data_IF_762423405296
#
_entry.id   IF_762423405296
#
_cell.length_a   1.000
_cell.length_b   1.000
_cell.length_c   1.000
_cell.angle_alpha   90.00
_cell.angle_beta   90.00
_cell.angle_gamma   90.00
#
_symmetry.space_group_name_H-M   'P 1'
#
loop_
_entity.id
_entity.type
_entity.pdbx_description
1 polymer ?
#
# COMPACT_ATOMS: atom_id res chain seq x y z
N UNK A 1 -20.02 19.39 -3.44
CA UNK A 1 -19.16 18.70 -4.87
C UNK A 1 -17.46 19.23 -3.79
N UNK A 2 -16.98 18.09 -3.01
CA UNK A 2 -16.10 18.87 -2.24
C UNK A 2 -14.82 17.80 -3.23
N UNK A 3 -14.06 18.07 -4.06
CA UNK A 3 -12.94 16.95 -4.88
C UNK A 3 -12.69 16.68 -4.41
N UNK A 4 -12.85 15.04 -4.29
CA UNK A 4 -12.13 14.34 -3.60
C UNK A 4 -10.67 14.54 -3.99
N UNK A 5 -9.88 14.25 -2.57
CA UNK A 5 -8.20 14.44 -2.37
C UNK A 5 -7.25 13.35 -3.63
N UNK A 6 -7.11 13.85 -4.29
CA UNK A 6 -6.23 13.26 -5.08
C UNK A 6 -4.28 13.13 -5.11
N UNK A 7 -4.07 12.22 -4.14
CA UNK A 7 -3.14 12.69 -3.62
C UNK A 7 -1.84 11.80 -4.45
N UNK A 8 -0.28 12.49 -4.74
CA UNK A 8 0.84 12.11 -5.11
C UNK A 8 1.37 11.61 -3.98
N UNK A 9 2.49 10.91 -4.58
CA UNK A 9 4.01 10.00 -4.19
C UNK A 9 4.61 11.19 -3.47
N UNK A 10 5.17 11.95 -4.01
CA UNK A 10 5.84 13.23 -3.00
C UNK A 10 5.38 14.48 -2.31
N UNK A 11 3.80 14.51 -2.62
CA UNK A 11 2.83 14.82 -1.27
C UNK A 11 3.24 13.53 0.03
N UNK A 12 2.94 12.26 0.12
CA UNK A 12 2.64 11.76 0.76
C UNK A 12 3.92 11.53 1.79
N UNK A 13 4.79 10.94 0.79
CA UNK A 13 6.16 11.10 1.46
C UNK A 13 7.14 11.97 1.95
N UNK A 14 5.86 13.85 1.51
CA UNK A 14 6.58 14.87 2.21
C UNK A 14 5.78 15.32 4.13
N UNK A 15 4.86 14.03 3.20
CA UNK A 15 3.85 14.57 4.75
C UNK A 15 4.17 13.68 6.03
N UNK A 16 4.63 12.39 5.60
CA UNK A 16 5.33 11.24 6.26
C UNK A 16 6.30 11.81 7.15
N UNK A 17 7.66 12.74 6.08
CA UNK A 17 8.75 13.15 6.69
C UNK A 17 8.38 14.15 8.15
N UNK A 18 7.01 14.64 7.98
CA UNK A 18 6.89 15.36 10.01
C UNK A 18 7.13 15.06 10.99
N UNK A 19 6.81 13.13 10.52
CA UNK A 19 6.55 11.72 11.92
C UNK A 19 8.10 11.72 12.61
N UNK A 20 9.19 12.10 11.58
CA UNK A 20 10.41 12.47 11.93
C UNK A 20 11.04 10.68 11.98
N UNK A 21 11.59 10.26 13.22
CA UNK A 21 12.52 8.83 13.09
C UNK A 21 11.45 7.52 13.54
N UNK A 22 10.30 7.73 13.42
CA UNK A 22 9.20 6.98 13.70
C UNK A 22 8.64 6.25 12.67
N UNK A 23 8.90 7.29 11.18
CA UNK A 23 8.89 6.80 9.73
C UNK A 23 10.61 6.82 9.02
N UNK A 24 11.00 5.50 8.65
CA UNK A 24 12.11 5.53 8.04
C UNK A 24 11.92 4.99 6.58
N UNK A 25 12.71 6.04 5.62
CA UNK A 25 12.95 6.17 4.55
C UNK A 25 14.21 5.60 4.01
N UNK A 26 14.01 5.15 3.06
CA UNK A 26 15.59 4.77 2.05
C UNK A 26 15.57 6.05 1.11
N UNK A 27 17.02 6.19 0.38
CA UNK A 27 17.40 7.22 -0.53
C UNK A 27 16.44 6.47 -1.68
N UNK A 28 16.08 7.05 -2.75
CA UNK A 28 15.67 6.61 -4.20
C UNK A 28 16.68 5.76 -5.14
N UNK A 29 15.92 4.71 -5.09
CA UNK A 29 16.78 3.64 -6.12
C UNK A 29 17.43 4.56 -7.21
N UNK A 30 18.17 4.02 -7.66
CA UNK A 30 18.95 4.28 -9.02
C UNK A 30 18.20 4.02 -10.29
N UNK A 31 18.79 4.89 -11.39
CA UNK A 31 18.34 4.09 -12.93
C UNK A 31 18.79 2.64 -12.79
N UNK A 32 19.96 2.51 -12.55
CA UNK A 32 20.64 1.16 -13.22
C UNK A 32 20.10 0.01 -12.01
N UNK A 33 19.14 0.21 -10.71
CA UNK A 33 18.80 -0.34 -9.92
C UNK A 33 17.50 -1.08 -10.50
N UNK A 34 16.61 0.91 -10.56
CA UNK A 34 14.90 0.67 -11.15
C UNK A 34 15.52 -0.46 -12.85
N UNK A 35 16.23 -0.43 -13.53
CA UNK A 35 16.23 -1.18 -14.74
C UNK A 35 16.67 -2.39 -14.60
N UNK A 36 17.59 -2.89 -13.10
CA UNK A 36 17.51 -4.02 -13.23
C UNK A 36 16.48 -4.92 -12.18
N UNK A 37 15.64 -4.22 -11.60
CA UNK A 37 14.30 -4.67 -11.62
C UNK A 37 13.08 -5.00 -12.24
N UNK A 38 12.72 -3.78 -13.23
CA UNK A 38 11.92 -3.98 -14.61
C UNK A 38 12.66 -5.65 -14.97
N UNK A 39 13.96 -6.07 -15.30
CA UNK A 39 14.97 -7.01 -15.91
C UNK A 39 14.43 -8.13 -15.12
N UNK A 40 14.16 -8.11 -14.02
CA UNK A 40 14.06 -9.24 -12.70
C UNK A 40 13.22 -9.74 -12.63
N UNK A 41 11.76 -8.68 -12.92
CA UNK A 41 10.55 -9.19 -12.97
C UNK A 41 9.58 -9.48 -14.40
N UNK A 42 10.35 -9.18 -15.37
CA UNK A 42 10.31 -9.67 -16.86
C UNK A 42 9.85 -8.67 -17.76
N UNK A 43 9.61 -7.16 -17.25
CA UNK A 43 8.69 -6.79 -17.43
C UNK A 43 9.13 -4.43 -16.94
N UNK A 44 7.79 -3.97 -17.78
CA UNK A 44 8.18 -2.48 -16.86
C UNK A 44 7.38 -2.57 -15.42
N UNK A 45 7.83 -2.45 -14.88
CA UNK A 45 7.30 -2.00 -13.70
C UNK A 45 6.12 -1.01 -13.50
N UNK A 46 4.77 -1.63 -12.64
CA UNK A 46 3.92 0.09 -12.93
C UNK A 46 4.25 1.69 -12.51
N UNK A 47 4.34 2.73 -13.41
CA UNK A 47 4.20 3.74 -13.50
C UNK A 47 4.69 4.41 -11.77
N UNK A 48 3.43 4.05 -10.89
CA UNK A 48 3.21 4.92 -9.60
C UNK A 48 4.60 3.95 -8.75
N UNK A 49 4.59 3.00 -9.23
CA UNK A 49 6.06 1.87 -8.47
C UNK A 49 7.19 2.74 -8.88
N UNK A 50 7.41 3.24 -10.19
CA UNK A 50 8.62 3.87 -10.37
C UNK A 50 8.98 4.94 -9.80
N UNK A 51 7.67 5.48 -9.61
CA UNK A 51 7.66 6.79 -8.72
C UNK A 51 8.29 7.38 -7.23
N UNK A 52 7.44 6.03 -6.54
CA UNK A 52 7.57 5.59 -4.88
C UNK A 52 9.11 5.42 -5.28
N UNK A 53 9.94 4.59 -6.12
CA UNK A 53 10.88 3.92 -5.54
C UNK A 53 11.87 4.80 -6.54
N UNK A 54 11.68 6.06 -6.83
CA UNK A 54 12.71 6.83 -7.52
C UNK A 54 13.34 7.94 -6.50
N UNK A 55 11.98 7.79 -5.27
CA UNK A 55 11.84 8.84 -3.82
C UNK A 55 12.42 7.90 -2.95
N UNK A 56 11.70 6.68 -3.10
CA UNK A 56 12.19 5.58 -1.69
C UNK A 56 12.34 4.46 -2.22
N UNK A 57 13.34 3.93 -2.21
CA UNK A 57 13.80 2.04 -2.42
C UNK A 57 13.75 1.46 -1.15
N UNK A 58 12.76 1.70 -0.09
CA UNK A 58 12.24 0.95 0.94
C UNK A 58 11.80 1.79 2.13
N UNK A 59 10.39 1.47 2.49
CA UNK A 59 10.15 2.26 4.04
C UNK A 59 9.48 1.52 4.98
N UNK A 60 9.58 2.35 6.02
CA UNK A 60 8.91 1.61 7.26
C UNK A 60 8.08 2.82 7.81
N UNK A 61 6.75 2.25 7.93
CA UNK A 61 6.08 3.31 8.82
C UNK A 61 5.53 2.70 10.16
N UNK A 62 5.38 3.35 11.25
CA UNK A 62 4.70 2.78 12.20
C UNK A 62 5.10 1.78 13.17
N UNK A 63 6.22 1.77 13.33
CA UNK A 63 6.76 0.46 14.07
C UNK A 63 6.23 -1.04 13.09
N UNK A 64 6.25 -1.06 11.92
CA UNK A 64 6.32 -2.10 11.16
C UNK A 64 5.09 -2.34 10.64
N UNK A 65 3.96 -1.78 10.47
CA UNK A 65 2.34 -1.83 10.42
C UNK A 65 2.45 -0.95 8.98
N UNK A 66 3.33 -0.67 8.36
CA UNK A 66 3.61 -0.83 6.72
C UNK A 66 5.02 -1.03 7.09
N UNK A 67 5.27 -1.62 6.36
CA UNK A 67 7.21 -2.26 5.58
C UNK A 67 7.27 -2.36 4.03
N UNK A 68 7.43 -1.22 3.57
CA UNK A 68 7.77 -1.31 1.59
C UNK A 68 8.92 -2.09 1.32
N UNK A 69 9.34 -2.94 0.69
CA UNK A 69 10.40 -3.77 0.63
C UNK A 69 11.62 -2.90 -0.36
N UNK A 70 12.82 -3.07 -0.16
CA UNK A 70 13.45 -2.73 -1.32
C UNK A 70 13.70 -3.02 -2.36
N UNK A 71 13.73 -2.63 -3.52
CA UNK A 71 13.71 -2.96 -5.03
C UNK A 71 14.37 -4.88 -5.50
N UNK A 72 15.59 -4.56 -4.68
CA UNK A 72 16.44 -5.47 -4.89
C UNK A 72 16.95 -6.01 -3.19
N UNK A 73 16.38 -7.42 -2.70
CA UNK A 73 16.24 -7.69 -1.84
C UNK A 73 17.98 -8.02 -1.07
N UNK A 74 18.37 -8.22 0.25
CA UNK A 74 19.66 -8.27 0.56
C UNK A 74 19.34 -9.49 1.58
N UNK A 75 20.27 -10.05 1.92
CA UNK A 75 20.50 -11.53 2.67
C UNK A 75 19.35 -11.68 3.87
N UNK A 76 19.02 -10.66 4.35
CA UNK A 76 18.19 -10.11 5.70
C UNK A 76 16.61 -9.97 5.03
N UNK A 77 16.70 -9.31 4.35
CA UNK A 77 15.67 -8.47 3.99
C UNK A 77 15.15 -8.89 2.37
N UNK A 78 13.70 -9.36 2.23
CA UNK A 78 12.93 -9.75 0.91
C UNK A 78 12.84 -8.32 -0.11
N UNK A 79 12.84 -8.94 -1.07
CA UNK A 79 13.54 -7.56 -2.30
C UNK A 79 11.63 -7.54 -2.84
N UNK A 80 11.88 -6.57 -3.59
CA UNK A 80 10.21 -6.50 -4.52
C UNK A 80 10.17 -7.42 -6.00
N UNK A 81 11.55 -7.78 -5.97
CA UNK A 81 12.07 -8.63 -7.25
C UNK A 81 11.35 -10.05 -7.40
N UNK A 82 11.78 -10.42 -6.03
CA UNK A 82 11.74 -11.89 -5.45
C UNK A 82 10.58 -12.04 -4.78
N UNK A 83 9.83 -11.35 -4.07
CA UNK A 83 8.54 -11.38 -3.35
C UNK A 83 7.63 -12.37 -3.41
N UNK A 84 6.81 -11.78 -4.92
CA UNK A 84 6.05 -12.90 -5.50
C UNK A 84 6.20 -14.49 -5.95
N UNK A 85 7.57 -14.20 -6.11
CA UNK A 85 7.93 -16.03 -6.10
C UNK A 85 7.92 -16.87 -4.95
N UNK A 86 8.90 -16.31 -3.83
CA UNK A 86 8.48 -16.41 -2.23
C UNK A 86 7.34 -16.97 -2.09
N UNK A 87 6.43 -15.56 -2.07
CA UNK A 87 4.68 -16.00 -1.46
C UNK A 87 4.27 -16.93 -2.20
N UNK A 88 4.38 -17.12 -3.54
CA UNK A 88 3.86 -18.29 -4.12
C UNK A 88 4.28 -20.06 -3.83
N UNK A 89 5.97 -19.91 -3.09
CA UNK A 89 6.37 -20.91 -2.98
C UNK A 89 5.80 -21.04 -1.71
N UNK A 90 5.16 -20.73 -1.21
CA UNK A 90 4.16 -20.80 0.43
C UNK A 90 2.45 -21.24 0.18
N UNK A 91 2.35 -21.17 -1.10
CA UNK A 91 1.06 -21.50 -1.69
C UNK A 91 0.50 -20.35 -1.61
N UNK A 92 0.85 -19.26 -1.78
CA UNK A 92 -0.28 -17.62 -1.96
C UNK A 92 -0.91 -17.64 -3.23
N UNK A 93 -1.62 -17.20 -3.31
CA UNK A 93 -2.59 -17.11 -5.01
C UNK A 93 -2.17 -15.79 -4.91
N UNK A 94 -0.84 -15.31 -5.44
CA UNK A 94 -0.07 -13.95 -6.00
C UNK A 94 -0.09 -14.13 -7.56
N UNK A 95 -1.46 -13.18 -8.35
CA UNK A 95 -1.74 -12.89 -9.58
C UNK A 95 -0.07 -12.53 -10.72
N UNK A 96 -0.08 -13.10 -11.53
CA UNK A 96 1.41 -13.03 -12.46
C UNK A 96 2.02 -11.78 -12.27
N UNK A 97 0.70 -10.58 -12.81
CA UNK A 97 1.10 -9.27 -13.22
C UNK A 97 1.23 -8.61 -11.71
N UNK A 98 0.63 -8.94 -10.33
CA UNK A 98 0.76 -8.48 -9.15
C UNK A 98 2.42 -7.77 -8.79
N UNK A 99 2.67 -6.99 -8.55
CA UNK A 99 4.23 -6.17 -8.53
C UNK A 99 4.20 -6.39 -6.39
N UNK A 100 4.19 -7.50 -5.86
CA UNK A 100 4.70 -7.27 -4.32
C UNK A 100 5.48 -6.46 -3.47
N UNK A 101 5.13 -5.20 -2.99
CA UNK A 101 5.91 -4.07 -2.42
C UNK A 101 6.21 -4.10 -1.10
N UNK A 102 5.53 -4.59 -0.26
CA UNK A 102 5.58 -4.68 1.24
C UNK A 102 4.60 -5.87 1.98
N UNK A 103 4.99 -5.66 3.28
CA UNK A 103 4.07 -6.20 4.45
C UNK A 103 3.28 -4.68 5.25
N UNK A 104 2.28 -5.70 5.82
CA UNK A 104 0.98 -4.53 7.06
C UNK A 104 1.93 -5.27 8.40
N UNK A 105 3.23 -5.52 8.30
CA UNK A 105 3.62 -5.95 10.02
C UNK A 105 3.07 -7.05 10.17
N UNK A 106 2.31 -7.75 9.85
CA UNK A 106 1.81 -8.91 10.03
C UNK A 106 1.74 -10.10 9.26
N UNK A 107 0.74 -10.85 8.79
CA UNK A 107 0.64 -11.82 7.80
C UNK A 107 -0.16 -11.82 6.74
N UNK A 108 -0.04 -10.40 6.00
CA UNK A 108 -0.69 -9.63 4.93
C UNK A 108 0.77 -9.17 3.79
N UNK A 109 0.75 -9.33 2.85
CA UNK A 109 1.56 -8.77 1.90
C UNK A 109 0.74 -7.89 1.03
N UNK A 110 1.07 -6.82 0.29
CA UNK A 110 0.37 -5.59 -0.08
C UNK A 110 1.44 -5.45 -1.37
N UNK A 111 0.63 -5.36 -2.78
CA UNK A 111 1.34 -4.63 -3.89
C UNK A 111 0.25 -3.91 -5.11
N UNK A 112 1.32 -3.61 -5.97
CA UNK A 112 0.46 -2.88 -7.06
C UNK A 112 0.44 -3.72 -8.04
N UNK A 113 -1.13 -3.94 -8.71
CA UNK A 113 -1.45 -5.07 -10.02
C UNK A 113 -2.40 -3.86 -11.13
N UNK A 114 -1.38 -4.10 -12.10
CA UNK A 114 -1.92 -3.47 -13.59
C UNK A 114 -2.14 -4.73 -14.36
N UNK A 115 -3.17 -5.45 -14.40
CA UNK A 115 -3.33 -6.06 -15.44
C UNK A 115 -3.30 -5.90 -17.09
N UNK A 116 -3.24 -6.60 -18.00
CA UNK A 116 -3.13 -5.91 -19.20
C UNK A 116 -4.21 -5.71 -19.61
N UNK A 117 -4.42 -4.26 -20.52
CA UNK A 117 -5.41 -3.44 -20.89
C UNK A 117 -6.31 -2.77 -19.53
N UNK A 118 -5.80 -2.54 -18.22
CA UNK A 118 -6.05 -1.92 -17.15
C UNK A 118 -6.24 -0.27 -17.92
N UNK A 119 -7.22 0.26 -17.08
CA UNK A 119 -6.99 1.65 -17.17
C UNK A 119 -6.41 2.26 -16.35
N UNK A 120 -6.65 2.10 -14.79
CA UNK A 120 -5.85 2.37 -13.61
C UNK A 120 -5.39 1.18 -12.67
N UNK A 121 -4.08 1.26 -11.93
CA UNK A 121 -3.35 0.55 -10.75
C UNK A 121 -4.24 0.07 -10.11
N UNK A 122 -4.47 -1.05 -9.26
CA UNK A 122 -5.13 -1.14 -7.91
C UNK A 122 -3.67 -1.81 -7.31
N UNK A 123 -4.17 -1.34 -5.59
CA UNK A 123 -3.43 -1.65 -4.60
C UNK A 123 -4.40 -3.16 -4.27
N UNK A 124 -3.57 -3.89 -4.11
CA UNK A 124 -3.97 -5.07 -3.35
C UNK A 124 -3.66 -6.00 -2.27
N UNK A 125 -3.99 -6.13 -1.04
CA UNK A 125 -4.33 -6.98 -0.22
C UNK A 125 -3.66 -8.32 -0.51
N UNK A 126 -2.69 -8.94 -0.52
CA UNK A 126 -3.10 -10.65 -0.61
C UNK A 126 -2.46 -11.55 0.91
N UNK A 127 -3.56 -12.50 1.59
CA UNK A 127 -3.28 -12.80 2.96
C UNK A 127 -3.59 -13.94 2.67
N UNK A 128 -2.72 -15.12 3.67
CA UNK A 128 -3.63 -16.59 3.63
C UNK A 128 -4.59 -16.10 5.13
N UNK A 129 -5.59 -16.66 4.51
CA UNK A 129 -7.23 -16.85 5.73
C UNK A 129 -6.83 -17.24 7.06
N UNK A 130 -7.62 -17.35 8.11
CA UNK A 130 -7.99 -18.11 8.50
C UNK A 130 -8.15 -19.51 8.38
N UNK A 131 -8.66 -19.99 7.73
CA UNK A 131 -9.43 -21.03 7.03
C UNK A 131 -8.01 -21.84 5.60
N UNK A 132 -6.82 -21.58 6.46
CA UNK A 132 -5.89 -21.82 5.12
C UNK A 132 -5.57 -21.29 3.81
N UNK A 133 -6.93 -20.62 3.65
CA UNK A 133 -6.83 -20.29 1.45
C UNK A 133 -6.66 -19.20 1.44
N UNK A 134 -6.19 -18.89 0.24
CA UNK A 134 -5.42 -17.73 -0.06
C UNK A 134 -6.74 -16.55 -0.45
N UNK A 135 -6.54 -15.21 0.02
CA UNK A 135 -7.34 -14.28 0.03
C UNK A 135 -7.02 -12.87 -0.66
N UNK A 136 -7.45 -12.47 -1.60
CA UNK A 136 -7.19 -11.13 -1.44
C UNK A 136 -8.05 -10.07 -1.80
N UNK A 137 -8.07 -8.69 -1.26
CA UNK A 137 -8.94 -7.13 -1.04
C UNK A 137 -8.35 -6.43 -2.02
N UNK A 138 -9.24 -5.77 -2.14
CA UNK A 138 -8.67 -3.69 -2.99
C UNK A 138 -8.53 -2.78 -1.98
N UNK A 139 -7.42 -2.29 -1.86
CA UNK A 139 -7.24 -1.66 -0.33
C UNK A 139 -7.24 -0.16 -1.39
N UNK A 140 -7.09 0.00 -2.79
CA UNK A 140 -6.96 1.53 -2.77
C UNK A 140 -7.05 1.26 -4.40
N UNK A 141 -7.49 2.00 -5.15
CA UNK A 141 -7.02 2.61 -6.41
C UNK A 141 -5.98 2.96 -7.25
N UNK A 142 -4.98 3.87 -6.43
CA UNK A 142 -3.80 4.44 -6.14
C UNK A 142 -3.00 4.24 -4.81
N UNK A 143 -1.66 4.00 -5.44
CA UNK A 143 -0.28 3.89 -4.94
C UNK A 143 -0.39 5.21 -3.38
N UNK A 144 -0.32 6.49 -3.65
CA UNK A 144 -0.76 7.45 -3.46
C UNK A 144 -1.74 7.83 -2.15
N UNK A 145 -2.82 7.13 -2.93
CA UNK A 145 -3.93 7.43 -1.44
C UNK A 145 -3.80 6.17 -0.99
N UNK A 146 -3.57 5.00 -0.93
CA UNK A 146 -3.69 3.83 -0.19
C UNK A 146 -2.60 4.00 1.22
N UNK A 147 -1.15 4.82 0.84
CA UNK A 147 -0.19 5.64 1.38
C UNK A 147 -1.07 6.17 2.75
N UNK A 148 -1.97 6.95 1.93
CA UNK A 148 -2.11 8.50 2.75
C UNK A 148 -2.82 7.47 3.81
N UNK A 149 -4.22 6.99 2.95
CA UNK A 149 -5.14 6.45 4.48
C UNK A 149 -4.68 5.46 4.92
N UNK A 150 -3.17 4.03 4.59
CA UNK A 150 -2.43 3.61 5.98
C UNK A 150 -1.92 4.04 6.67
N UNK A 151 -1.21 5.60 6.32
CA UNK A 151 -0.72 6.91 7.25
C UNK A 151 -1.44 7.29 8.42
N UNK A 152 -2.39 7.64 7.91
CA UNK A 152 -3.73 8.57 8.46
C UNK A 152 -4.46 7.28 9.89
N UNK A 153 -4.43 6.04 9.21
CA UNK A 153 -4.90 4.99 10.38
C UNK A 153 -3.69 4.41 11.16
N UNK A 154 -2.75 4.20 10.66
CA UNK A 154 -1.41 3.69 11.94
C UNK A 154 -0.28 4.59 12.92
N UNK A 155 -0.60 5.95 12.07
CA UNK A 155 0.39 6.77 12.78
C UNK A 155 -0.12 7.21 14.44
N UNK A 156 -1.68 7.51 14.12
CA UNK A 156 -2.12 7.85 15.36
C UNK A 156 -2.39 6.55 16.54
N UNK A 157 -2.69 5.60 16.09
CA UNK A 157 -2.45 4.16 16.43
C UNK A 157 -1.38 3.57 17.34
N UNK A 158 -0.26 3.88 16.95
CA UNK A 158 1.22 3.47 17.14
C UNK A 158 1.69 4.29 18.00
N UNK A 159 1.49 6.01 17.43
CA UNK A 159 2.42 6.80 18.17
C UNK A 159 1.62 7.86 18.56
N UNK A 160 0.12 7.83 18.80
CA UNK A 160 -0.87 8.91 19.58
C UNK A 160 -0.72 9.60 18.95
N UNK A 161 -1.36 10.94 19.31
CA UNK A 161 -1.36 12.16 18.98
C UNK A 161 -0.19 13.13 19.65
N UNK A 162 1.17 13.09 18.52
CA UNK A 162 2.15 14.08 18.83
C UNK A 162 1.95 14.89 17.44
N UNK A 163 2.88 15.88 17.28
CA UNK A 163 2.97 17.27 16.78
C UNK A 163 3.03 16.65 15.44
N UNK A 164 3.61 15.89 14.90
CA UNK A 164 4.50 15.33 13.72
C UNK A 164 3.40 14.16 13.26
N UNK A 165 2.52 13.60 13.79
CA UNK A 165 1.35 13.06 13.32
C UNK A 165 0.31 13.97 13.10
N UNK A 166 -0.07 15.04 14.09
CA UNK A 166 -1.09 16.04 13.44
C UNK A 166 -0.66 16.86 12.25
N UNK A 167 0.48 17.08 12.73
CA UNK A 167 0.96 18.07 10.63
C UNK A 167 1.31 16.87 9.61
N UNK A 168 1.45 15.58 9.73
CA UNK A 168 1.08 14.85 8.88
C UNK A 168 -0.35 14.35 8.15
N UNK A 169 -1.31 14.38 8.76
CA UNK A 169 -2.76 14.81 9.18
C UNK A 169 -3.19 15.87 8.25
N UNK A 170 -2.85 16.69 8.99
CA UNK A 170 -2.59 18.11 8.28
C UNK A 170 -2.39 18.34 6.52
N UNK A 171 -1.12 17.70 6.60
CA UNK A 171 -0.20 17.62 4.82
C UNK A 171 -0.85 16.72 4.08
N UNK A 172 -1.44 15.71 4.31
CA UNK A 172 -2.28 14.64 3.86
C UNK A 172 -3.96 15.31 3.88
N UNK A 173 -4.45 16.13 4.23
CA UNK A 173 -5.91 17.01 3.63
C UNK A 173 -6.81 15.70 4.87
N UNK A 174 -6.42 15.13 5.69
CA UNK A 174 -7.45 14.26 6.25
C UNK A 174 -8.47 14.90 7.41
N UNK A 175 -9.77 14.53 6.36
CA UNK A 175 -10.88 15.49 6.98
C UNK A 175 -11.58 14.94 8.74
N UNK A 176 -11.24 15.98 9.55
CA UNK A 176 -11.64 16.25 10.94
C UNK A 176 -12.41 15.00 11.64
N UNK A 177 -13.48 15.04 10.67
CA UNK A 177 -14.54 13.82 11.23
C UNK A 177 -13.96 12.56 10.94
N UNK A 178 -12.80 12.15 10.32
CA UNK A 178 -12.30 11.08 10.28
C UNK A 178 -11.25 10.84 11.00
N UNK A 179 -10.38 12.34 11.87
CA UNK A 179 -9.31 12.12 12.84
C UNK A 179 -9.89 11.83 14.39
N UNK A 180 -11.35 12.52 14.58
CA UNK A 180 -11.80 12.13 15.69
C UNK A 180 -13.01 10.93 15.86
N UNK A 181 -12.38 10.10 15.14
CA UNK A 181 -13.87 8.99 15.07
C UNK A 181 -13.42 7.69 16.35
N UNK A 182 -14.53 7.82 16.64
CA UNK A 182 -15.12 7.34 17.74
C UNK A 182 -14.65 6.26 18.39
N UNK A 183 -13.25 6.73 19.63
CA UNK A 183 -12.73 6.51 20.56
C UNK A 183 -11.67 4.89 20.30
N UNK A 184 -12.07 4.55 19.40
CA UNK A 184 -11.68 2.81 19.31
C UNK A 184 -10.73 2.95 17.79
N UNK A 185 -10.19 3.07 17.48
CA UNK A 185 -9.29 2.73 15.86
C UNK A 185 -9.44 1.62 15.50
N UNK A 186 -10.65 0.73 14.63
CA UNK A 186 -11.01 -0.27 14.20
C UNK A 186 -11.58 -0.15 12.81
N UNK A 187 -11.72 -1.30 12.20
CA UNK A 187 -11.59 -1.69 10.98
C UNK A 187 -12.90 -0.81 10.21
N UNK A 188 -13.84 -0.03 10.64
CA UNK A 188 -14.33 0.63 10.35
C UNK A 188 -14.14 2.11 9.98
N UNK A 189 -13.26 2.50 10.74
CA UNK A 189 -12.36 3.58 10.58
C UNK A 189 -11.37 3.36 9.51
N UNK A 190 -10.53 2.03 9.85
CA UNK A 190 -9.95 1.91 8.24
C UNK A 190 -10.37 1.93 7.06
N UNK A 191 -11.79 1.32 6.84
CA UNK A 191 -12.50 1.68 5.59
C UNK A 191 -12.90 2.76 5.48
N UNK A 192 -13.34 3.84 6.29
CA UNK A 192 -13.78 5.08 6.01
C UNK A 192 -12.24 5.67 5.38
N UNK A 193 -11.35 5.60 5.96
CA UNK A 193 -10.03 5.90 5.37
C UNK A 193 -9.66 5.54 4.39
N UNK A 194 -9.74 4.43 3.60
CA UNK A 194 -9.39 3.98 2.28
C UNK A 194 -10.42 4.53 1.29
N UNK A 195 -11.66 4.48 1.69
CA UNK A 195 -12.77 5.31 0.91
C UNK A 195 -12.40 7.10 0.77
N UNK A 196 -11.76 7.50 1.40
CA UNK A 196 -11.80 8.82 1.86
C UNK A 196 -10.26 8.96 0.94
N UNK A 197 -9.33 8.69 0.52
CA UNK A 197 -8.34 8.38 -0.31
C UNK A 197 -8.50 7.72 -1.86
N UNK A 198 -9.71 6.65 -1.63
CA UNK A 198 -9.59 6.16 -3.42
C UNK A 198 -11.38 6.23 -3.24
N UNK A 199 -11.66 6.68 -3.48
CA UNK A 199 -13.49 7.16 -3.19
C UNK A 199 -14.15 6.29 -4.56
N UNK A 200 -13.20 5.34 -5.43
CA UNK A 200 -14.02 4.93 -6.25
C UNK A 200 -12.99 3.41 -6.09
N UNK A 201 -13.38 3.41 -4.97
CA UNK A 201 -13.08 2.08 -4.23
C UNK A 201 -14.42 1.20 -5.20
N UNK A 202 -13.84 -0.47 -5.29
CA UNK A 202 -15.21 -1.08 -5.50
C UNK A 202 -15.66 -1.78 -4.68
N UNK A 203 -15.48 -2.05 -2.87
CA UNK A 203 -15.86 -2.48 -2.31
C UNK A 203 -15.10 -1.24 -1.11
N UNK A 204 -16.16 -0.63 -0.30
CA UNK A 204 -16.19 0.32 0.35
C UNK A 204 -15.74 -0.06 1.84
N UNK A 205 -16.05 -1.58 2.27
CA UNK A 205 -15.43 -2.27 3.54
C UNK A 205 -14.39 -3.67 3.11
N UNK A 206 -13.17 -3.71 2.60
CA UNK A 206 -12.79 -4.26 1.71
C UNK A 206 -11.78 -5.39 2.97
N UNK A 207 -12.39 -6.31 2.97
CA UNK A 207 -11.98 -7.32 4.28
C UNK A 207 -11.45 -8.56 3.45
N UNK A 208 -10.35 -9.49 3.23
CA UNK A 208 -9.91 -10.16 2.82
C UNK A 208 -10.20 -11.43 3.57
N UNK A 209 -10.22 -11.29 4.58
CA UNK A 209 -11.02 -12.47 5.60
C UNK A 209 -12.29 -12.67 5.62
N UNK A 210 -13.12 -11.52 5.31
CA UNK A 210 -14.78 -11.79 5.19
C UNK A 210 -15.28 -11.63 4.24
N UNK A 211 -14.61 -10.94 3.09
CA UNK A 211 -14.88 -10.43 1.77
C UNK A 211 -14.22 -11.40 0.43
N UNK A 212 -13.17 -12.16 0.41
CA UNK A 212 -11.88 -12.25 -0.25
C UNK A 212 -12.49 -12.37 -1.96
N UNK A 213 -11.58 -11.38 -2.49
CA UNK A 213 -12.25 -11.14 -3.87
C UNK A 213 -11.21 -12.21 -4.88
N UNK A 214 -11.44 -13.22 -5.90
CA UNK A 214 -10.62 -13.43 -6.62
C UNK A 214 -9.81 -12.87 -8.03
N UNK A 215 -8.91 -13.43 -8.38
CA UNK A 215 -8.37 -12.44 -9.59
C UNK A 215 -8.67 -11.91 -10.61
N UNK A 216 -10.05 -12.60 -10.89
CA UNK A 216 -10.58 -12.21 -12.14
C UNK A 216 -12.21 -11.22 -11.87
N UNK A 217 -12.22 -11.26 -10.69
CA UNK A 217 -13.11 -10.11 -10.23
C UNK A 217 -12.13 -8.58 -10.17
N UNK A 218 -10.82 -9.14 -9.48
CA UNK A 218 -9.97 -7.71 -9.57
C UNK A 218 -9.75 -7.43 -11.21
N UNK A 219 -9.85 -8.25 -11.82
CA UNK A 219 -9.56 -8.14 -13.44
C UNK A 219 -10.76 -7.40 -13.90
N UNK A 220 -11.74 -7.21 -14.16
CA UNK A 220 -13.05 -6.77 -14.00
C UNK A 220 -12.93 -5.54 -13.81
N UNK A 221 -12.19 -5.37 -12.13
CA UNK A 221 -12.29 -3.67 -11.62
C UNK A 221 -11.39 -2.93 -12.03
N UNK A 222 -10.03 -3.26 -12.61
CA UNK A 222 -8.89 -3.01 -13.12
C UNK A 222 -9.23 -2.35 -14.76
N UNK A 223 -10.59 -2.70 -15.20
CA UNK A 223 -10.77 -2.66 -16.72
C UNK A 223 -12.02 -1.94 -17.01
N UNK A 224 -12.82 -2.06 -15.76
CA UNK A 224 -13.99 -0.88 -15.99
C UNK A 224 -13.67 0.44 -15.64
#
# INVERSE_FOLDING_TARGET
MTDSPSHTVPQVLTALSRVGKDVRTAPGASAQTLAAAASAVGGALPQDVLELYRATDGLELARGNLHLYPLLGTDVELGVVEAAAIHRSWDWVIPAELVLLGSDGGDGAFGVWVPAGARRSVVVQAVVSLDERPALAVLGTSLAGFLAAWAAYYLPLTLGETAGVSACLDDLGVPAALREGESELDDEHLHALLAWASPDLPDDEPDPYARPVDPAVLTRLATS
#
